data_IF_412576520296
#
_entry.id   IF_412576520296
#
_cell.length_a   1.000
_cell.length_b   1.000
_cell.length_c   1.000
_cell.angle_alpha   90.00
_cell.angle_beta   90.00
_cell.angle_gamma   90.00
#
_symmetry.space_group_name_H-M   'P 1'
#
loop_
_entity.id
_entity.type
_entity.pdbx_description
1 polymer ?
#
# COMPACT_ATOMS: atom_id res chain seq x y z
N UNK A 1 -21.85 5.85 11.73
CA UNK A 1 -21.28 4.54 11.34
C UNK A 1 -21.88 3.65 10.46
N UNK A 2 -23.00 3.44 9.86
CA UNK A 2 -23.44 2.14 8.97
C UNK A 2 -23.34 2.91 7.96
N UNK A 3 -23.11 4.56 7.14
CA UNK A 3 -22.39 4.92 6.07
C UNK A 3 -21.19 4.24 5.83
N UNK A 4 -20.30 4.60 6.88
CA UNK A 4 -18.59 4.22 6.78
C UNK A 4 -18.79 2.57 7.11
N UNK A 5 -19.57 2.28 6.88
CA UNK A 5 -19.40 0.20 6.92
C UNK A 5 -20.33 -0.37 5.87
N UNK A 6 -21.17 0.58 5.46
CA UNK A 6 -22.09 0.16 4.58
C UNK A 6 -22.56 0.88 2.83
N UNK A 7 -22.38 2.28 3.30
CA UNK A 7 -22.55 2.74 2.63
C UNK A 7 -22.33 3.24 0.90
N UNK A 8 -21.03 2.02 0.61
CA UNK A 8 -20.10 2.36 0.02
C UNK A 8 -20.31 1.32 -0.93
N UNK A 9 -21.13 1.53 -2.08
CA UNK A 9 -21.69 1.28 -3.00
C UNK A 9 -20.43 1.06 -4.19
N UNK A 10 -20.22 2.57 -4.64
CA UNK A 10 -19.47 2.86 -5.55
C UNK A 10 -18.21 3.38 -5.47
N UNK A 11 -17.18 3.79 -4.42
CA UNK A 11 -16.46 4.07 -4.30
C UNK A 11 -15.85 2.31 -2.86
N UNK A 12 -15.04 1.52 -3.53
CA UNK A 12 -14.43 0.35 -3.34
C UNK A 12 -13.82 0.56 -1.83
N UNK A 13 -13.23 1.97 -1.49
CA UNK A 13 -12.68 2.05 -0.36
C UNK A 13 -13.45 2.69 1.05
N UNK A 14 -14.80 2.90 1.13
CA UNK A 14 -15.31 3.73 1.91
C UNK A 14 -15.96 2.96 2.73
N UNK A 15 -16.06 1.58 2.57
CA UNK A 15 -16.83 0.41 3.10
C UNK A 15 -15.25 0.05 4.49
N UNK A 16 -15.16 -0.22 5.25
CA UNK A 16 -14.76 -0.47 6.38
C UNK A 16 -13.85 -1.75 5.90
N UNK A 17 -14.83 -2.68 6.37
CA UNK A 17 -14.83 -4.31 5.53
C UNK A 17 -13.90 -4.73 4.86
N UNK A 18 -14.40 -3.77 3.81
CA UNK A 18 -14.08 -3.81 2.32
C UNK A 18 -12.21 -3.77 2.41
N UNK A 19 -12.19 -2.35 2.96
CA UNK A 19 -10.47 -1.96 3.02
C UNK A 19 -10.00 -2.65 3.52
N UNK A 20 -10.76 -3.66 4.95
CA UNK A 20 -9.73 -4.39 5.74
C UNK A 20 -9.58 -6.08 4.53
N UNK A 21 -10.54 -6.52 4.36
CA UNK A 21 -10.31 -7.41 2.82
C UNK A 21 -9.13 -7.27 2.30
N UNK A 22 -9.62 -6.27 1.44
CA UNK A 22 -8.88 -5.98 0.33
C UNK A 22 -7.16 -5.60 0.64
N UNK A 23 -6.99 -5.00 1.78
CA UNK A 23 -5.28 -5.18 2.93
C UNK A 23 -4.88 -6.59 2.80
N UNK A 24 -5.71 -7.37 3.22
CA UNK A 24 -5.39 -9.25 3.41
C UNK A 24 -5.59 -9.54 2.36
N UNK A 25 -6.21 -9.28 1.23
CA UNK A 25 -5.89 -9.75 -0.27
C UNK A 25 -4.82 -9.64 -1.17
N UNK A 26 -3.91 -7.97 -0.49
CA UNK A 26 -3.14 -7.32 -1.52
C UNK A 26 -1.45 -7.98 -0.54
N UNK A 27 -1.64 -8.49 0.65
CA UNK A 27 -0.65 -8.97 1.33
C UNK A 27 -0.47 -9.92 1.65
N UNK A 28 -1.35 -10.85 2.14
CA UNK A 28 -1.55 -12.29 1.77
C UNK A 28 -0.63 -13.49 1.10
N UNK A 29 0.09 -14.17 1.15
CA UNK A 29 0.70 -15.10 0.81
C UNK A 29 0.28 -16.24 1.16
N UNK A 30 -0.30 -16.99 0.26
CA UNK A 30 -1.20 -18.29 0.67
C UNK A 30 -1.91 -18.44 1.99
N UNK A 31 -1.28 -19.65 2.91
CA UNK A 31 -1.94 -19.09 4.20
C UNK A 31 -1.05 -18.17 5.12
N UNK A 32 -0.10 -17.53 4.86
CA UNK A 32 0.85 -16.74 5.64
C UNK A 32 0.26 -15.32 5.63
N UNK A 33 -0.11 -14.67 6.45
CA UNK A 33 -0.95 -13.25 7.33
C UNK A 33 0.03 -12.32 8.15
N UNK A 34 1.44 -12.77 8.09
CA UNK A 34 2.79 -12.35 9.11
C UNK A 34 2.61 -10.20 8.18
N UNK A 35 2.66 -10.45 6.59
CA UNK A 35 2.48 -8.93 6.45
C UNK A 35 1.16 -8.32 6.57
N UNK A 36 -0.06 -9.15 6.31
CA UNK A 36 -1.19 -8.59 6.84
C UNK A 36 -1.12 -7.94 8.64
N UNK A 37 -0.88 -8.35 9.50
CA UNK A 37 -0.54 -8.46 10.77
C UNK A 37 0.61 -7.28 11.32
N UNK A 38 1.62 -7.44 10.45
CA UNK A 38 2.17 -6.23 10.29
C UNK A 38 1.98 -4.67 9.91
N UNK A 39 1.21 -4.95 9.07
CA UNK A 39 0.56 -3.29 8.29
C UNK A 39 -0.31 -2.85 9.37
N UNK A 40 -1.63 -3.85 9.99
CA UNK A 40 -2.88 -3.63 11.03
C UNK A 40 -1.89 -3.52 11.85
N UNK A 41 -0.58 -3.34 12.78
CA UNK A 41 -0.25 -3.09 13.64
C UNK A 41 0.26 -1.83 13.23
N UNK A 42 0.88 -1.06 12.24
CA UNK A 42 1.19 -0.04 11.69
C UNK A 42 0.05 1.16 11.11
N UNK A 43 -0.90 2.01 11.45
CA UNK A 43 -1.42 2.78 11.17
C UNK A 43 -1.58 3.51 10.04
N UNK A 44 -0.17 4.21 10.08
CA UNK A 44 0.57 4.83 8.81
C UNK A 44 0.54 4.30 7.77
N UNK A 45 0.43 2.59 7.85
CA UNK A 45 0.75 1.88 6.49
C UNK A 45 -0.12 1.51 6.18
N UNK A 46 -1.45 1.38 7.09
CA UNK A 46 -2.77 1.09 6.22
C UNK A 46 -2.98 2.45 5.79
N UNK A 47 -3.32 3.38 6.22
CA UNK A 47 -3.51 4.94 5.70
C UNK A 47 -2.56 5.30 4.16
N UNK A 48 -1.44 5.25 4.41
CA UNK A 48 -0.69 5.50 3.29
C UNK A 48 -0.26 4.91 2.28
N UNK A 49 -0.47 3.60 2.40
CA UNK A 49 -0.18 2.34 1.14
C UNK A 49 -1.61 2.35 0.44
N UNK A 50 -2.62 2.08 1.53
CA UNK A 50 -3.85 1.77 0.75
C UNK A 50 -4.94 2.62 0.57
N UNK A 51 -4.89 3.64 1.12
CA UNK A 51 -5.94 4.81 0.35
C UNK A 51 -5.08 5.19 -1.47
N UNK A 52 -4.12 4.65 -1.66
CA UNK A 52 -2.99 5.06 -2.97
C UNK A 52 -4.39 4.45 -4.12
N UNK A 53 -3.96 5.21 -5.42
CA UNK A 53 -4.19 4.61 -6.29
C UNK A 53 -4.00 2.87 -7.04
N UNK A 54 -2.14 3.34 -6.52
CA UNK A 54 -1.38 2.11 -6.44
C UNK A 54 -1.60 0.44 -6.05
N UNK A 55 -2.78 0.77 -4.57
CA UNK A 55 -3.21 -0.21 -4.04
C UNK A 55 -3.97 -1.08 -4.52
N UNK A 56 -4.10 -1.13 -6.09
CA UNK A 56 -4.80 -1.95 -6.63
C UNK A 56 -3.50 -2.67 -7.71
N UNK A 57 -2.11 -2.78 -7.73
CA UNK A 57 -1.38 -3.54 -8.08
C UNK A 57 -0.41 -4.00 -7.15
N UNK A 58 -1.11 -5.38 -6.75
CA UNK A 58 -0.56 -5.88 -5.62
C UNK A 58 1.26 -6.20 -5.60
N UNK A 59 1.96 -6.17 -6.97
CA UNK A 59 3.04 -6.42 -6.25
C UNK A 59 3.55 -5.25 -5.92
N UNK A 60 3.64 -3.76 -6.41
CA UNK A 60 3.33 -2.42 -5.78
C UNK A 60 3.78 -2.63 -4.30
N UNK A 61 2.46 -2.92 -3.79
CA UNK A 61 1.92 -3.17 -2.56
C UNK A 61 2.66 -3.86 -1.63
N UNK A 62 3.06 -5.39 -2.11
CA UNK A 62 4.31 -5.79 -1.45
C UNK A 62 5.53 -5.41 -1.75
N UNK A 63 6.21 -4.72 -2.74
CA UNK A 63 7.49 -4.46 -2.21
C UNK A 63 7.16 -2.85 -1.45
N UNK A 64 6.18 -2.08 -1.38
CA UNK A 64 5.90 -1.36 -0.34
C UNK A 64 6.09 -1.69 1.21
N UNK A 65 5.26 -2.68 1.53
CA UNK A 65 5.42 -3.30 2.73
C UNK A 65 6.66 -3.96 3.14
N UNK A 66 7.38 -4.45 2.03
CA UNK A 66 8.44 -4.97 2.75
C UNK A 66 9.99 -4.00 2.68
N UNK A 67 9.82 -2.97 2.16
CA UNK A 67 10.49 -2.04 2.36
C UNK A 67 10.23 -0.84 3.69
N UNK A 68 9.16 -0.85 3.64
CA UNK A 68 8.99 0.24 4.93
C UNK A 68 8.61 -0.61 6.15
N UNK A 69 8.41 -1.93 6.31
CA UNK A 69 7.88 -2.60 7.54
C UNK A 69 8.78 -1.91 8.97
N UNK A 70 9.70 -1.53 8.68
CA UNK A 70 10.67 -0.73 9.68
C UNK A 70 10.87 0.46 9.90
N UNK A 71 10.06 1.16 8.68
CA UNK A 71 10.42 2.58 8.52
C UNK A 71 9.66 3.59 9.38
N UNK A 72 10.36 4.97 9.79
CA UNK A 72 9.01 5.65 10.63
C UNK A 72 8.35 6.44 9.84
N UNK A 73 6.93 6.79 10.51
CA UNK A 73 6.02 7.42 9.62
C UNK A 73 6.21 8.29 8.57
N UNK A 74 7.47 9.35 8.76
CA UNK A 74 7.66 10.42 7.95
C UNK A 74 8.09 9.52 6.56
N UNK A 75 8.96 8.59 6.48
CA UNK A 75 9.87 7.94 5.66
C UNK A 75 8.39 7.25 4.72
N UNK A 76 7.65 6.38 5.52
CA UNK A 76 6.57 5.80 4.92
C UNK A 76 5.77 7.14 4.27
N UNK A 77 5.27 8.34 4.86
CA UNK A 77 4.23 9.25 3.69
C UNK A 77 5.07 9.89 2.52
N UNK A 78 6.74 10.24 3.05
CA UNK A 78 6.73 10.89 1.81
C UNK A 78 7.38 9.80 0.72
N UNK A 79 7.53 8.42 0.81
CA UNK A 79 7.63 7.30 -0.03
C UNK A 79 6.77 7.15 -0.83
N UNK A 80 5.49 7.20 0.12
CA UNK A 80 3.90 6.57 -0.72
C UNK A 80 3.85 7.96 -1.68
N UNK A 81 3.90 9.26 -1.04
CA UNK A 81 3.68 9.97 -2.00
C UNK A 81 4.26 10.09 -3.11
N UNK A 82 5.94 10.18 -3.18
CA UNK A 82 6.82 10.40 -4.48
C UNK A 82 6.36 9.24 -4.99
N UNK A 83 6.64 7.91 -4.56
CA UNK A 83 6.24 6.59 -5.99
C UNK A 83 4.66 6.66 -6.76
N UNK A 84 3.71 7.23 -5.41
CA UNK A 84 2.93 7.87 -6.63
C UNK A 84 2.70 8.73 -7.60
N UNK A 85 3.46 9.86 -7.23
CA UNK A 85 4.12 11.15 -8.29
C UNK A 85 5.10 10.44 -9.45
N UNK A 86 5.99 9.64 -8.87
CA UNK A 86 6.33 8.42 -10.26
C UNK A 86 6.06 8.18 -10.78
N UNK A 87 4.51 7.41 -10.75
CA UNK A 87 3.34 6.79 -11.10
C UNK A 87 2.55 7.53 -12.47
N UNK A 88 3.08 8.81 -12.48
CA UNK A 88 2.35 10.04 -13.49
C UNK A 88 3.14 9.97 -14.34
N UNK A 89 4.13 9.14 -14.71
CA UNK A 89 4.86 9.03 -15.95
C UNK A 89 5.22 7.81 -16.20
N UNK A 90 4.62 6.91 -15.36
CA UNK A 90 4.81 5.01 -15.83
C UNK A 90 3.50 4.29 -15.38
N UNK A 91 3.26 3.64 -16.19
CA UNK A 91 1.98 2.79 -16.44
C UNK A 91 2.56 1.73 -15.23
N UNK A 92 1.67 1.40 -14.29
CA UNK A 92 1.60 0.47 -13.33
C UNK A 92 1.43 -0.77 -13.68
N UNK A 93 0.79 -1.15 -14.63
CA UNK A 93 0.84 -2.27 -15.50
C UNK A 93 1.80 -3.01 -16.22
N UNK A 94 2.60 -1.88 -16.41
CA UNK A 94 4.37 -2.15 -17.06
C UNK A 94 5.37 -2.36 -16.16
N UNK A 95 5.04 -2.66 -15.15
CA UNK A 95 6.27 -1.93 -14.26
C UNK A 95 6.13 -3.62 -13.27
N UNK A 96 7.21 -4.30 -13.61
CA UNK A 96 7.53 -5.64 -12.90
C UNK A 96 8.06 -5.56 -11.15
N UNK A 97 7.64 -6.38 -10.28
CA UNK A 97 7.89 -6.12 -8.88
C UNK A 97 9.06 -5.74 -8.86
N UNK A 98 9.95 -6.14 -8.91
CA UNK A 98 11.25 -6.28 -9.23
C UNK A 98 12.00 -4.22 -9.76
N UNK A 99 11.68 -3.64 -10.72
CA UNK A 99 11.43 -2.40 -10.92
C UNK A 99 10.67 -1.70 -10.11
N UNK A 100 9.49 -1.91 -9.26
CA UNK A 100 8.87 -1.36 -8.34
C UNK A 100 9.60 -1.25 -7.01
N UNK A 101 10.10 -1.97 -6.73
CA UNK A 101 11.04 -2.81 -5.79
C UNK A 101 12.39 -1.60 -5.42
N UNK A 102 13.00 -1.88 -7.06
CA UNK A 102 13.83 -0.56 -6.99
C UNK A 102 13.76 0.92 -7.10
N UNK A 103 12.98 1.00 -7.52
CA UNK A 103 12.12 2.69 -7.32
C UNK A 103 11.80 2.94 -5.58
N UNK A 104 11.14 1.81 -5.34
CA UNK A 104 11.03 2.23 -3.93
C UNK A 104 12.22 2.50 -2.77
N UNK A 105 12.89 1.61 -3.06
CA UNK A 105 14.50 1.80 -2.82
C UNK A 105 15.22 2.78 -2.52
N UNK A 106 15.04 3.27 -3.80
CA UNK A 106 16.41 4.88 -3.95
C UNK A 106 14.72 5.81 -3.31
N UNK A 107 13.57 5.77 -3.46
CA UNK A 107 12.77 7.01 -2.74
C UNK A 107 13.12 6.88 -1.31
N UNK A 108 13.14 5.37 -0.54
CA UNK A 108 13.44 5.08 0.87
C UNK A 108 14.69 5.66 0.70
N UNK A 109 15.85 5.60 0.48
CA UNK A 109 17.07 6.23 0.59
C UNK A 109 17.44 7.48 0.86
N UNK A 110 16.68 8.12 -0.44
CA UNK A 110 16.58 9.77 -0.02
C UNK A 110 15.53 9.94 0.87
N UNK A 111 14.46 9.38 1.68
CA UNK A 111 13.81 9.70 2.41
C UNK A 111 14.54 9.86 3.91
N UNK A 112 15.24 8.72 4.52
CA UNK A 112 15.60 8.87 5.46
C UNK A 112 17.13 9.78 5.98
#
# INVERSE_FOLDING_TARGET
MREKFLGAGSDLYSNAIHRLWWIAELTSRGNDYSTTDAVFANQTMVNKVFDRWFARYQPAVRAMCDELADEPSRVIDETTRRFNHALTNVQLEGLSETEAREMIRQIVTESR
#
